data_IF_673995241336
#
_entry.id   IF_673995241336
#
_cell.length_a   1.000
_cell.length_b   1.000
_cell.length_c   1.000
_cell.angle_alpha   90.00
_cell.angle_beta   90.00
_cell.angle_gamma   90.00
#
_symmetry.space_group_name_H-M   'P 1'
#
loop_
_entity.id
_entity.type
_entity.pdbx_description
1 polymer ?
#
# COMPACT_ATOMS: atom_id res chain seq x y z
N UNK A 1 -38.94 -6.56 35.00
CA UNK A 1 -38.03 -6.20 34.65
C UNK A 1 -37.79 -5.80 33.75
N UNK A 2 -38.22 -4.04 33.57
CA UNK A 2 -38.02 -3.41 32.00
C UNK A 2 -36.92 -3.03 31.58
N UNK A 3 -36.19 -3.92 30.65
CA UNK A 3 -34.97 -4.02 29.72
C UNK A 3 -35.02 -2.16 29.35
N UNK A 4 -33.99 -1.30 29.58
CA UNK A 4 -34.05 -0.43 28.80
C UNK A 4 -33.58 -0.69 27.30
N UNK A 5 -33.96 -0.10 26.33
CA UNK A 5 -33.30 -0.33 24.97
C UNK A 5 -31.94 0.37 25.33
N UNK A 6 -31.21 -0.68 24.66
CA UNK A 6 -29.92 0.14 24.32
C UNK A 6 -29.60 1.33 23.39
N UNK A 7 -29.01 1.71 23.50
CA UNK A 7 -28.71 3.31 22.69
C UNK A 7 -27.82 2.79 21.94
N UNK A 8 -27.76 2.30 20.48
CA UNK A 8 -26.74 2.32 19.86
C UNK A 8 -26.45 3.13 18.92
N UNK A 9 -26.61 4.21 19.05
CA UNK A 9 -26.03 5.59 18.43
C UNK A 9 -25.00 5.73 18.08
N UNK A 10 -23.87 5.55 19.13
CA UNK A 10 -22.34 5.59 19.02
C UNK A 10 -21.83 4.12 18.35
N UNK A 11 -22.79 3.14 18.40
CA UNK A 11 -22.00 1.57 17.52
C UNK A 11 -22.66 1.99 15.88
N UNK A 12 -23.72 3.04 15.93
CA UNK A 12 -24.02 3.01 14.53
C UNK A 12 -23.26 4.04 13.77
N UNK A 13 -22.63 5.09 14.50
CA UNK A 13 -21.54 5.56 14.00
C UNK A 13 -20.08 5.39 14.06
N UNK A 14 -20.04 4.19 14.59
CA UNK A 14 -18.62 3.93 14.93
C UNK A 14 -18.80 2.85 13.51
N UNK A 15 -19.41 1.55 13.01
CA UNK A 15 -19.73 1.18 12.17
C UNK A 15 -19.53 1.94 10.55
N UNK A 16 -20.46 3.45 10.56
CA UNK A 16 -20.69 4.49 9.75
C UNK A 16 -19.42 4.71 9.31
N UNK A 17 -18.10 4.98 10.44
CA UNK A 17 -16.72 5.75 10.55
C UNK A 17 -16.26 4.55 9.71
N UNK A 18 -15.97 3.49 10.16
CA UNK A 18 -15.43 1.84 9.79
C UNK A 18 -15.78 1.67 8.41
N UNK A 19 -16.64 1.80 7.91
CA UNK A 19 -17.37 1.64 6.68
C UNK A 19 -16.95 3.07 5.45
N UNK A 20 -16.69 4.30 5.79
CA UNK A 20 -15.85 4.71 5.49
C UNK A 20 -14.31 4.53 4.84
N UNK A 21 -14.01 3.99 6.37
CA UNK A 21 -12.35 3.65 6.17
C UNK A 21 -12.11 2.51 5.23
N UNK A 22 -13.58 1.91 5.31
CA UNK A 22 -13.03 0.30 4.18
C UNK A 22 -13.46 1.13 2.75
N UNK A 23 -13.69 1.85 2.46
CA UNK A 23 -14.67 2.44 0.88
C UNK A 23 -13.49 3.20 0.89
N UNK A 24 -12.51 2.67 0.38
CA UNK A 24 -10.81 2.51 0.12
C UNK A 24 -10.47 4.28 -0.82
N UNK A 25 -11.35 4.56 -1.63
CA UNK A 25 -11.73 5.79 -2.13
C UNK A 25 -12.25 7.12 -1.60
N UNK A 26 -12.90 7.25 -0.53
CA UNK A 26 -13.50 7.67 0.47
C UNK A 26 -12.81 8.85 1.07
N UNK A 27 -12.83 9.88 1.42
CA UNK A 27 -12.20 11.09 1.73
C UNK A 27 -12.91 11.96 2.69
N UNK A 28 -12.32 12.20 4.00
CA UNK A 28 -13.35 13.22 4.57
C UNK A 28 -13.45 14.61 4.00
N UNK A 29 -14.60 15.16 3.17
CA UNK A 29 -15.12 16.01 2.91
C UNK A 29 -15.18 17.29 3.72
N UNK A 30 -15.17 18.32 3.38
CA UNK A 30 -15.42 19.54 4.73
C UNK A 30 -17.00 19.71 4.60
N UNK A 31 -17.66 19.28 5.90
CA UNK A 31 -19.52 19.54 6.29
C UNK A 31 -20.12 18.10 6.17
N UNK A 32 -19.31 16.78 5.96
CA UNK A 32 -19.39 15.93 5.18
C UNK A 32 -19.30 15.20 6.57
N UNK A 33 -20.57 14.00 6.71
CA UNK A 33 -20.44 12.63 7.62
C UNK A 33 -18.95 12.46 8.23
N UNK A 34 -18.44 11.87 6.68
CA UNK A 34 -17.26 11.46 7.66
C UNK A 34 -16.39 11.95 8.27
N UNK A 35 -15.96 13.38 7.68
CA UNK A 35 -15.75 14.46 8.37
C UNK A 35 -15.41 14.25 9.82
N UNK A 36 -16.99 14.68 9.65
CA UNK A 36 -17.72 14.71 11.48
C UNK A 36 -17.22 13.45 12.60
N UNK A 37 -17.97 12.92 11.91
CA UNK A 37 -17.20 11.02 12.43
C UNK A 37 -15.60 11.21 12.82
N UNK A 38 -15.19 11.33 12.13
CA UNK A 38 -13.54 11.21 12.50
C UNK A 38 -12.93 12.53 13.14
N UNK A 39 -13.60 13.55 13.87
CA UNK A 39 -13.05 14.31 14.36
C UNK A 39 -13.77 13.93 15.31
N UNK A 40 -14.62 13.63 15.70
CA UNK A 40 -15.18 12.86 16.93
C UNK A 40 -14.21 12.01 17.43
N UNK A 41 -13.84 11.15 16.70
CA UNK A 41 -12.76 9.50 16.79
C UNK A 41 -11.92 10.09 17.27
N UNK A 42 -10.39 11.60 16.78
CA UNK A 42 -10.03 12.24 17.72
C UNK A 42 -9.84 12.97 18.83
N UNK A 43 -11.11 13.87 19.14
CA UNK A 43 -11.72 14.81 19.93
C UNK A 43 -12.32 13.58 21.49
N UNK A 44 -12.88 12.42 21.23
CA UNK A 44 -13.83 11.89 22.35
C UNK A 44 -13.31 10.47 22.11
N UNK A 45 -12.63 10.48 23.55
CA UNK A 45 -12.22 9.12 24.02
C UNK A 45 -12.92 8.23 23.86
N UNK A 46 -13.71 8.01 24.17
CA UNK A 46 -14.85 7.08 24.37
C UNK A 46 -15.38 6.71 23.00
N UNK A 47 -15.92 7.37 22.06
CA UNK A 47 -16.27 7.05 20.78
C UNK A 47 -14.92 6.84 20.21
N UNK A 48 -13.73 6.67 20.34
CA UNK A 48 -12.52 6.47 20.18
C UNK A 48 -12.25 4.49 20.32
N UNK A 49 -12.61 4.18 21.97
CA UNK A 49 -12.74 3.22 22.49
C UNK A 49 -13.18 2.09 21.75
N UNK A 50 -14.72 2.91 21.25
CA UNK A 50 -16.09 2.14 20.23
C UNK A 50 -15.36 1.47 19.44
N UNK A 51 -14.92 2.62 18.40
CA UNK A 51 -14.36 2.35 17.33
C UNK A 51 -13.52 1.37 17.25
N UNK A 52 -12.43 1.10 18.17
CA UNK A 52 -10.80 0.79 18.43
C UNK A 52 -11.46 -0.74 18.20
N UNK A 53 -12.35 -0.78 19.14
CA UNK A 53 -13.28 -2.20 19.07
C UNK A 53 -13.77 -3.18 18.95
N UNK A 54 -14.55 -2.22 17.68
CA UNK A 54 -15.14 -2.74 16.76
C UNK A 54 -14.24 -3.28 15.49
N UNK A 55 -13.23 -2.59 15.10
CA UNK A 55 -12.27 -2.73 14.08
C UNK A 55 -11.87 -3.88 14.60
N UNK A 56 -11.24 -4.10 16.08
CA UNK A 56 -10.31 -5.04 16.58
C UNK A 56 -11.61 -7.00 16.50
N UNK A 57 -12.67 -6.35 16.43
CA UNK A 57 -13.78 -7.34 16.47
C UNK A 57 -13.48 -8.04 14.78
N UNK A 58 -13.52 -6.76 14.35
CA UNK A 58 -13.34 -7.24 12.73
C UNK A 58 -12.08 -7.92 11.99
N UNK A 59 -11.02 -8.00 13.11
CA UNK A 59 -9.25 -8.04 12.58
C UNK A 59 -9.11 -7.10 11.68
N UNK A 60 -9.64 -6.06 12.22
CA UNK A 60 -8.71 -4.81 11.79
C UNK A 60 -8.13 -3.93 12.71
N UNK A 61 -7.10 -3.58 12.40
CA UNK A 61 -6.47 -2.18 13.38
C UNK A 61 -6.32 -0.80 12.58
N UNK A 62 -6.36 0.27 13.65
CA UNK A 62 -6.14 1.68 12.98
C UNK A 62 -5.24 1.89 13.38
N UNK A 63 -4.15 2.41 12.17
CA UNK A 63 -2.82 2.50 12.16
C UNK A 63 -2.85 3.89 12.09
N UNK A 64 -4.20 5.24 11.68
CA UNK A 64 -3.78 5.97 12.09
C UNK A 64 -4.90 7.07 11.17
N UNK A 65 -4.73 8.91 11.02
CA UNK A 65 -6.09 9.03 11.02
C UNK A 65 -5.04 10.47 9.98
N UNK A 66 -4.24 10.17 8.87
CA UNK A 66 -4.33 11.14 8.19
C UNK A 66 -5.55 11.88 7.27
N UNK A 67 -4.36 13.19 6.76
CA UNK A 67 -5.48 13.78 6.05
C UNK A 67 -6.41 13.46 5.32
N UNK A 68 -6.23 11.98 4.44
CA UNK A 68 -6.86 10.97 3.88
C UNK A 68 -8.27 10.68 4.54
N UNK A 69 -8.34 10.60 5.91
CA UNK A 69 -8.81 9.55 6.70
C UNK A 69 -8.21 8.73 7.67
N UNK A 70 -9.57 8.02 8.11
CA UNK A 70 -9.20 6.69 8.83
C UNK A 70 -8.36 5.77 8.37
N UNK A 71 -6.95 5.15 8.68
CA UNK A 71 -6.11 3.97 7.87
C UNK A 71 -6.53 2.96 8.87
N UNK A 72 -7.09 1.91 7.86
CA UNK A 72 -6.80 0.40 8.82
C UNK A 72 -6.67 -0.54 8.13
N UNK A 73 -5.28 -1.44 8.85
CA UNK A 73 -4.99 -2.75 8.41
C UNK A 73 -5.80 -4.03 8.65
N UNK A 74 -5.52 -4.57 7.72
CA UNK A 74 -6.48 -6.42 8.40
C UNK A 74 -5.18 -6.95 8.60
N UNK A 75 -5.88 -7.96 10.20
CA UNK A 75 -5.28 -8.97 10.46
C UNK A 75 -4.66 -10.11 8.67
N UNK A 76 -3.62 -10.55 8.29
CA UNK A 76 -3.43 -11.03 7.33
C UNK A 76 -4.07 -12.02 6.99
N UNK A 77 -4.92 -12.78 8.36
CA UNK A 77 -5.40 -14.29 8.06
C UNK A 77 -6.67 -13.74 8.38
N UNK A 78 -7.24 -12.69 8.16
CA UNK A 78 -8.32 -11.86 8.23
C UNK A 78 -9.38 -11.73 7.16
N UNK A 79 -10.67 -11.83 6.77
CA UNK A 79 -11.62 -11.62 5.97
C UNK A 79 -11.29 -10.52 5.01
N UNK A 80 -10.42 -9.05 5.52
CA UNK A 80 -10.65 -7.95 5.40
C UNK A 80 -8.45 -8.09 4.32
N UNK A 81 -8.34 -9.06 4.53
CA UNK A 81 -6.56 -9.35 4.02
C UNK A 81 -6.31 -9.11 2.67
N UNK A 82 -5.92 -8.05 1.84
CA UNK A 82 -5.80 -7.99 0.75
C UNK A 82 -4.80 -8.98 0.07
N UNK A 83 -5.39 -10.45 -0.56
CA UNK A 83 -4.44 -11.24 -1.37
C UNK A 83 -4.06 -11.70 -3.01
N UNK A 84 -3.09 -11.53 -3.01
CA UNK A 84 -2.56 -11.04 -4.43
C UNK A 84 -3.49 -12.31 -5.24
N UNK A 85 -4.51 -13.38 -4.62
CA UNK A 85 -5.43 -13.90 -6.03
C UNK A 85 -6.68 -13.25 -5.99
N UNK A 86 -6.71 -12.10 -4.51
CA UNK A 86 -7.93 -10.96 -5.08
C UNK A 86 -7.65 -10.36 -6.39
N UNK A 87 -6.26 -9.96 -6.61
CA UNK A 87 -5.09 -8.46 -7.51
C UNK A 87 -6.36 -8.66 -8.82
N UNK A 88 -5.99 -10.01 -9.32
CA UNK A 88 -7.03 -10.00 -10.85
C UNK A 88 -6.80 -11.85 -10.85
N UNK A 89 -7.66 -12.09 -11.30
CA UNK A 89 -7.72 -13.94 -11.68
C UNK A 89 -7.18 -14.04 -12.83
N UNK A 90 -6.07 -13.42 -13.36
CA UNK A 90 -5.45 -13.59 -14.86
C UNK A 90 -4.04 -13.79 -14.34
N UNK A 91 -3.60 -13.50 -13.23
CA UNK A 91 -2.29 -13.29 -13.19
C UNK A 91 -1.34 -14.61 -12.92
N UNK A 92 -0.63 -14.67 -13.76
CA UNK A 92 0.65 -16.37 -12.86
C UNK A 92 0.80 -15.83 -12.15
N UNK A 93 1.83 -16.92 -11.53
CA UNK A 93 3.03 -17.11 -10.70
C UNK A 93 4.28 -16.12 -10.82
N UNK A 94 4.38 -15.71 -11.83
CA UNK A 94 5.67 -14.72 -12.05
C UNK A 94 5.11 -13.55 -12.34
N UNK A 95 4.03 -13.06 -12.61
CA UNK A 95 3.36 -11.96 -12.70
C UNK A 95 3.07 -11.43 -11.17
N UNK A 96 2.60 -12.46 -10.23
CA UNK A 96 2.70 -11.82 -8.87
C UNK A 96 4.36 -11.83 -8.13
N UNK A 97 4.92 -12.56 -8.11
CA UNK A 97 6.45 -12.49 -7.93
C UNK A 97 6.51 -11.09 -7.97
N UNK A 98 6.52 -10.30 -10.04
CA UNK A 98 6.65 -9.64 -10.05
C UNK A 98 5.75 -8.10 -9.80
N UNK A 99 4.65 -8.50 -9.19
CA UNK A 99 4.12 -7.60 -8.47
C UNK A 99 4.45 -7.45 -7.02
N UNK A 100 4.82 -8.78 -6.52
CA UNK A 100 5.06 -8.34 -4.97
C UNK A 100 6.46 -7.53 -5.02
N UNK A 101 7.54 -7.44 -5.80
CA UNK A 101 8.64 -6.78 -5.84
C UNK A 101 8.49 -5.64 -6.22
N UNK A 102 7.88 -5.32 -7.32
CA UNK A 102 7.24 -3.60 -7.79
C UNK A 102 6.99 -3.16 -6.48
N UNK A 103 6.06 -3.82 -5.95
CA UNK A 103 5.32 -2.82 -4.61
C UNK A 103 5.92 -2.46 -3.45
N UNK A 104 6.76 -3.40 -3.35
CA UNK A 104 7.96 -3.61 -2.36
C UNK A 104 9.20 -2.25 -2.56
N UNK A 105 9.70 -2.50 -3.96
CA UNK A 105 10.47 -1.34 -4.78
C UNK A 105 10.07 0.14 -4.42
N UNK A 106 8.84 0.01 -4.74
CA UNK A 106 8.21 1.29 -4.69
C UNK A 106 7.95 1.76 -3.18
N UNK A 107 7.75 1.18 -2.11
CA UNK A 107 8.24 1.12 -0.57
C UNK A 107 9.35 1.66 -0.16
N UNK A 108 10.35 0.76 -0.65
CA UNK A 108 11.47 1.08 -0.42
C UNK A 108 12.30 2.59 -0.89
N UNK A 109 12.03 2.69 -2.18
CA UNK A 109 12.40 3.95 -2.82
C UNK A 109 11.79 5.59 -2.12
N UNK A 110 10.32 4.93 -1.75
CA UNK A 110 10.12 6.20 -1.14
C UNK A 110 10.15 6.39 0.26
N UNK A 111 10.20 5.38 1.02
CA UNK A 111 11.03 5.41 2.68
C UNK A 111 11.76 4.91 2.72
N UNK A 112 13.07 5.21 2.36
CA UNK A 112 14.38 4.23 2.95
C UNK A 112 14.75 4.79 4.24
N UNK A 113 14.08 5.46 4.94
CA UNK A 113 14.93 5.24 6.37
C UNK A 113 12.97 5.11 7.46
N UNK A 114 13.35 4.83 8.53
CA UNK A 114 11.98 5.22 9.72
C UNK A 114 11.63 6.27 9.57
N UNK A 115 12.56 7.64 9.56
CA UNK A 115 12.20 8.97 9.53
C UNK A 115 11.34 9.57 8.82
N UNK A 116 10.90 8.85 7.61
CA UNK A 116 10.00 8.84 6.35
C UNK A 116 8.62 8.72 6.83
N UNK A 117 8.74 7.71 7.65
CA UNK A 117 7.08 7.59 8.58
C UNK A 117 6.69 8.55 9.10
N UNK A 118 7.81 9.66 10.08
CA UNK A 118 7.22 10.69 10.57
C UNK A 118 6.75 11.97 9.67
N UNK A 119 7.16 11.54 8.46
CA UNK A 119 7.12 12.98 7.41
C UNK A 119 5.66 12.73 6.76
N UNK A 120 4.89 13.95 7.09
CA UNK A 120 3.47 13.38 6.29
C UNK A 120 3.78 14.26 4.62
N UNK A 121 4.93 14.20 4.07
CA UNK A 121 5.27 14.77 2.73
C UNK A 121 4.34 13.99 1.68
N UNK A 122 4.40 14.25 0.69
CA UNK A 122 3.88 13.51 -0.37
C UNK A 122 5.11 12.94 -1.00
N UNK A 123 5.24 11.53 -0.99
CA UNK A 123 6.64 11.21 -2.16
C UNK A 123 5.63 11.19 -3.52
N UNK A 124 6.94 11.01 -4.56
CA UNK A 124 6.63 11.24 -5.53
C UNK A 124 7.34 10.22 -6.19
N UNK A 125 6.33 9.29 -7.03
CA UNK A 125 7.27 8.03 -8.19
C UNK A 125 6.91 8.47 -9.26
N UNK A 126 7.46 7.81 -10.39
CA UNK A 126 7.61 7.59 -11.92
C UNK A 126 8.15 5.85 -12.36
N UNK A 127 7.53 5.75 -13.04
CA UNK A 127 7.57 4.40 -13.77
C UNK A 127 8.84 4.24 -14.36
N UNK A 128 9.61 5.02 -14.76
CA UNK A 128 10.82 4.59 -15.31
C UNK A 128 11.83 4.67 -13.78
N UNK A 129 11.31 5.56 -13.02
CA UNK A 129 12.65 5.55 -12.15
C UNK A 129 12.59 4.37 -11.05
N UNK A 130 11.26 4.21 -11.13
CA UNK A 130 10.98 2.85 -10.26
C UNK A 130 11.34 1.89 -10.93
N UNK A 131 11.34 1.42 -12.30
CA UNK A 131 11.97 0.27 -13.02
C UNK A 131 13.40 0.82 -13.20
N UNK A 132 14.09 1.23 -13.40
CA UNK A 132 15.33 1.79 -13.22
C UNK A 132 16.66 1.45 -11.73
N UNK A 133 15.57 1.78 -10.41
CA UNK A 133 15.86 1.38 -9.20
C UNK A 133 15.51 -0.53 -8.90
N UNK A 134 14.78 -0.60 -9.36
CA UNK A 134 14.53 -2.14 -8.88
C UNK A 134 15.47 -2.66 -10.11
N UNK A 135 16.08 -2.45 -11.17
CA UNK A 135 17.18 -3.41 -12.04
C UNK A 135 18.25 -2.94 -11.10
N UNK A 136 18.99 -1.36 -10.61
CA UNK A 136 20.26 -1.49 -9.93
C UNK A 136 20.10 -2.83 -8.82
N UNK A 137 19.16 -3.03 -8.07
CA UNK A 137 19.02 -3.78 -7.01
C UNK A 137 19.24 -5.09 -7.05
N UNK A 138 18.91 -5.65 -8.87
CA UNK A 138 18.53 -7.24 -9.03
C UNK A 138 19.99 -7.68 -8.21
N UNK A 139 20.85 -7.45 -8.32
CA UNK A 139 22.08 -7.94 -7.60
C UNK A 139 22.22 -8.60 -6.12
N UNK A 140 21.81 -7.70 -5.65
CA UNK A 140 21.91 -7.45 -4.11
C UNK A 140 20.45 -8.58 -3.41
N UNK A 141 19.36 -8.29 -4.49
CA UNK A 141 18.27 -9.48 -4.27
C UNK A 141 18.45 -10.71 -4.39
N UNK A 142 18.79 -10.87 -5.81
CA UNK A 142 19.87 -11.63 -6.15
C UNK A 142 20.62 -12.85 -5.08
N UNK A 143 21.31 -12.34 -4.52
CA UNK A 143 22.15 -12.67 -3.48
C UNK A 143 21.57 -12.74 -1.83
N UNK A 144 20.58 -12.36 -1.85
CA UNK A 144 19.75 -12.63 -0.69
C UNK A 144 19.71 -14.02 -0.07
N UNK A 145 20.31 -14.56 1.59
CA UNK A 145 20.27 -15.56 1.86
C UNK A 145 19.17 -15.78 2.53
N UNK A 146 18.59 -16.89 2.13
CA UNK A 146 16.54 -17.90 2.95
C UNK A 146 16.09 -18.80 2.79
N UNK A 147 15.67 -19.10 3.50
CA UNK A 147 15.41 -20.48 3.74
C UNK A 147 14.28 -21.15 2.86
N UNK A 148 13.62 -22.05 2.43
CA UNK A 148 12.46 -22.44 1.49
C UNK A 148 11.17 -21.78 2.32
N UNK A 149 10.66 -21.27 1.22
CA UNK A 149 8.75 -20.53 1.58
C UNK A 149 9.54 -19.06 2.00
N UNK A 150 10.77 -18.88 2.38
CA UNK A 150 10.93 -17.40 3.01
C UNK A 150 10.70 -15.80 2.04
N UNK A 151 10.31 -15.01 2.39
CA UNK A 151 10.41 -13.94 1.91
C UNK A 151 11.84 -13.26 1.05
N UNK A 152 12.72 -13.73 1.59
CA UNK A 152 14.04 -13.92 0.85
C UNK A 152 14.04 -14.76 -0.49
N UNK A 153 13.40 -15.85 0.03
CA UNK A 153 13.86 -16.57 -1.34
C UNK A 153 12.73 -16.64 -2.27
N UNK A 154 11.37 -15.65 -1.92
CA UNK A 154 10.76 -15.24 -3.12
C UNK A 154 11.18 -13.51 -3.48
N UNK A 155 11.75 -13.03 -2.83
CA UNK A 155 12.18 -11.58 -3.83
C UNK A 155 13.46 -12.32 -4.47
N UNK A 156 14.06 -13.17 -4.21
CA UNK A 156 15.46 -14.02 -5.01
C UNK A 156 14.76 -14.35 -6.58
N UNK A 157 13.86 -15.11 -6.46
CA UNK A 157 12.72 -15.89 -7.36
C UNK A 157 12.29 -14.30 -8.30
N UNK A 158 11.58 -13.80 -7.86
CA UNK A 158 11.04 -12.51 -8.15
C UNK A 158 11.66 -11.54 -9.01
N UNK A 159 13.40 -11.30 -8.51
CA UNK A 159 14.41 -10.83 -9.16
C UNK A 159 14.86 -11.12 -10.44
N UNK A 160 15.09 -12.66 -10.53
CA UNK A 160 15.23 -13.46 -11.87
C UNK A 160 14.22 -13.06 -12.55
N UNK A 161 13.13 -13.66 -12.34
CA UNK A 161 11.71 -13.35 -13.14
C UNK A 161 12.04 -11.65 -13.95
N UNK A 162 12.40 -11.14 -13.18
CA UNK A 162 12.40 -9.11 -13.64
C UNK A 162 13.49 -9.15 -14.38
N UNK A 163 14.82 -9.95 -14.10
CA UNK A 163 15.87 -9.69 -14.97
C UNK A 163 15.62 -10.23 -16.17
N UNK A 164 14.84 -11.31 -16.25
CA UNK A 164 14.42 -11.68 -17.34
C UNK A 164 13.65 -10.83 -18.56
N UNK A 165 12.46 -10.20 -17.73
CA UNK A 165 11.77 -9.28 -18.85
C UNK A 165 12.46 -8.27 -19.16
N UNK A 166 12.04 -7.64 -21.08
CA UNK A 166 12.45 -6.54 -21.32
C UNK A 166 11.75 -5.35 -20.84
N UNK A 167 12.74 -4.97 -20.61
CA UNK A 167 11.98 -2.65 -20.16
C UNK A 167 11.00 -2.66 -20.69
N UNK A 168 10.78 -2.64 -22.28
CA UNK A 168 9.68 -1.72 -22.99
C UNK A 168 9.11 -3.08 -24.13
N UNK A 169 7.91 -3.48 -24.05
CA UNK A 169 7.48 -4.19 -25.02
C UNK A 169 6.41 -3.14 -25.76
N UNK A 170 5.98 -2.40 -26.93
CA UNK A 170 4.44 -1.70 -27.89
C UNK A 170 4.20 -2.21 -28.17
N UNK A 171 2.41 -2.61 -27.96
CA UNK A 171 1.41 -2.82 -28.42
C UNK A 171 1.55 -2.23 -30.09
N UNK A 172 0.84 -2.45 -31.06
CA UNK A 172 0.11 -1.50 -32.27
C UNK A 172 -0.06 -0.23 -31.94
N UNK A 173 -0.54 0.14 -31.00
CA UNK A 173 -1.26 1.74 -30.63
C UNK A 173 -0.33 2.32 -29.93
N UNK A 174 0.88 1.71 -29.48
CA UNK A 174 1.94 2.44 -28.75
C UNK A 174 2.34 2.43 -27.64
N UNK A 175 1.02 1.98 -26.80
CA UNK A 175 1.00 1.32 -25.20
C UNK A 175 1.76 0.47 -24.77
N UNK A 176 2.14 0.56 -23.44
CA UNK A 176 3.19 -0.46 -23.15
C UNK A 176 2.03 -1.50 -22.59
N UNK A 177 2.87 -2.95 -23.55
CA UNK A 177 2.31 -4.14 -23.31
C UNK A 177 2.88 -5.31 -22.27
N UNK A 178 1.75 -6.19 -22.10
CA UNK A 178 1.91 -6.67 -20.98
C UNK A 178 3.19 -8.10 -21.11
N UNK A 179 3.95 -8.42 -20.09
CA UNK A 179 5.48 -8.81 -20.12
C UNK A 179 6.25 -7.85 -20.29
N UNK A 180 6.79 -7.16 -20.07
CA UNK A 180 7.77 -5.83 -19.99
C UNK A 180 7.28 -5.10 -18.17
N UNK A 181 9.06 -5.35 -17.99
CA UNK A 181 8.80 -4.41 -16.49
C UNK A 181 8.12 -3.13 -16.25
N UNK A 182 8.14 -1.83 -17.72
CA UNK A 182 7.57 -0.45 -17.48
C UNK A 182 6.31 -1.09 -17.01
N UNK A 183 5.30 -1.84 -18.15
CA UNK A 183 3.95 -2.20 -17.59
C UNK A 183 3.59 -3.18 -16.24
N UNK A 184 4.52 -3.51 -15.83
CA UNK A 184 4.50 -4.25 -14.48
C UNK A 184 4.44 -3.15 -13.20
N UNK A 185 4.94 -2.27 -13.65
CA UNK A 185 5.29 -1.00 -12.60
C UNK A 185 4.25 -0.13 -12.77
N UNK A 186 3.69 -0.12 -13.67
CA UNK A 186 2.26 1.28 -14.38
C UNK A 186 1.33 0.39 -13.30
N UNK A 187 1.16 -0.97 -13.80
CA UNK A 187 0.13 -1.35 -13.53
C UNK A 187 -0.16 -2.02 -11.57
N UNK A 188 1.26 -2.19 -11.49
CA UNK A 188 1.28 -1.72 -9.24
C UNK A 188 1.29 -0.46 -9.09
N UNK A 189 1.41 0.85 -9.78
CA UNK A 189 0.97 2.21 -9.79
C UNK A 189 -0.65 2.27 -9.52
N UNK A 190 -0.62 1.69 -10.49
CA UNK A 190 -2.68 2.30 -10.85
C UNK A 190 -3.31 1.00 -10.19
N UNK A 191 -2.95 -0.24 -9.75
CA UNK A 191 -3.53 -0.70 -8.37
C UNK A 191 -3.04 0.11 -6.83
N UNK A 192 -2.31 0.66 -6.93
CA UNK A 192 -1.59 1.86 -5.76
C UNK A 192 -3.30 2.70 -5.98
N UNK A 193 -3.58 2.70 -6.81
CA UNK A 193 -4.70 4.19 -7.19
C UNK A 193 -5.98 3.61 -6.95
N UNK A 194 -6.55 2.70 -7.33
CA UNK A 194 -7.87 1.40 -6.95
C UNK A 194 -7.88 1.67 -5.74
N UNK A 195 -6.35 1.33 -4.63
CA UNK A 195 -6.07 0.91 -3.22
C UNK A 195 -6.66 2.51 -2.46
N UNK A 196 -6.61 3.65 -3.59
CA UNK A 196 -6.60 5.11 -2.62
C UNK A 196 -5.13 5.01 -1.48
N UNK A 197 -4.04 4.43 -2.15
CA UNK A 197 -2.95 4.09 -1.62
C UNK A 197 -1.81 5.22 -2.36
N UNK A 198 -2.27 5.68 -3.86
CA UNK A 198 -1.35 6.68 -4.80
C UNK A 198 -2.65 7.24 -5.66
N UNK A 199 -2.33 8.60 -6.14
CA UNK A 199 -3.10 9.60 -7.00
C UNK A 199 -2.27 9.51 -8.34
N UNK A 200 -2.88 9.69 -9.33
CA UNK A 200 -2.36 10.29 -10.59
C UNK A 200 -1.78 11.43 -10.35
N UNK A 201 -0.40 12.37 -10.71
CA UNK A 201 -0.04 13.03 -10.90
C UNK A 201 0.17 14.32 -12.00
N UNK A 202 -1.07 14.20 -12.99
CA UNK A 202 -1.42 14.62 -14.28
C UNK A 202 -0.36 15.28 -14.76
N UNK A 203 -0.53 16.56 -13.86
CA UNK A 203 0.05 17.61 -14.22
C UNK A 203 1.78 17.91 -14.15
N UNK A 204 2.25 16.04 -13.86
CA UNK A 204 2.99 16.71 -14.46
C UNK A 204 4.05 15.14 -15.37
N UNK A 205 2.95 14.11 -15.54
CA UNK A 205 3.00 13.29 -16.70
C UNK A 205 1.96 11.92 -16.45
N UNK A 206 1.86 11.36 -17.18
CA UNK A 206 1.20 9.92 -17.27
C UNK A 206 1.21 9.00 -16.54
N UNK A 207 2.88 9.55 -16.14
CA UNK A 207 3.63 7.97 -15.60
C UNK A 207 4.31 8.50 -13.96
N UNK A 208 3.71 9.70 -13.52
CA UNK A 208 4.13 9.76 -12.71
C UNK A 208 2.44 9.94 -11.32
N UNK A 209 2.72 9.07 -10.25
CA UNK A 209 2.12 9.38 -8.98
C UNK A 209 2.35 9.81 -7.74
N UNK A 210 1.51 10.27 -6.84
CA UNK A 210 1.80 11.08 -5.46
C UNK A 210 1.25 9.35 -4.61
N UNK A 211 2.44 8.87 -3.66
CA UNK A 211 2.19 8.15 -3.13
C UNK A 211 1.07 8.92 -1.81
N UNK A 212 -0.20 8.12 -1.08
CA UNK A 212 -1.03 8.87 -0.35
C UNK A 212 -0.23 8.63 1.09
N UNK A 213 -0.47 9.32 2.21
CA UNK A 213 -0.22 9.06 3.94
C UNK A 213 -1.04 7.19 4.37
N UNK A 214 -1.72 7.25 3.34
CA UNK A 214 -2.12 5.55 3.53
C UNK A 214 -1.47 4.61 3.33
N UNK A 215 -0.64 4.73 2.35
CA UNK A 215 -0.09 3.90 1.29
C UNK A 215 1.44 3.59 3.08
N UNK A 216 2.12 5.67 3.35
CA UNK A 216 2.98 5.59 4.06
C UNK A 216 2.71 4.72 5.83
N UNK A 217 1.70 4.42 6.33
CA UNK A 217 1.18 4.22 7.24
C UNK A 217 0.77 2.41 6.89
N UNK A 218 0.39 2.04 5.86
CA UNK A 218 0.53 0.60 5.53
C UNK A 218 2.33 0.07 5.26
N UNK A 219 2.78 0.83 5.04
CA UNK A 219 4.27 0.27 4.59
C UNK A 219 4.62 0.30 6.07
N UNK A 220 4.62 1.61 6.64
CA UNK A 220 5.09 1.31 8.49
C UNK A 220 4.77 0.28 9.35
N UNK A 221 3.34 0.28 9.01
CA UNK A 221 2.73 -1.29 10.13
C UNK A 221 3.29 -2.77 9.12
N UNK A 222 3.70 -2.83 8.03
CA UNK A 222 4.32 -4.27 6.96
C UNK A 222 5.95 -3.79 7.34
N UNK A 223 6.86 -3.36 8.13
CA UNK A 223 8.15 -2.99 7.71
C UNK A 223 8.36 -4.08 8.69
N UNK A 224 9.86 -4.50 8.09
CA UNK A 224 10.47 -5.22 9.05
C UNK A 224 11.06 -7.08 7.80
N UNK A 225 11.25 -7.06 6.92
CA UNK A 225 11.71 -7.75 5.73
C UNK A 225 13.10 -7.73 5.14
N UNK A 226 13.57 -9.09 5.32
CA UNK A 226 14.91 -8.90 4.91
C UNK A 226 15.21 -7.93 2.97
N UNK A 227 13.96 -8.63 2.07
CA UNK A 227 13.84 -8.10 0.82
C UNK A 227 13.70 -6.08 0.57
N UNK A 228 12.57 -6.11 1.61
CA UNK A 228 12.45 -4.58 2.07
C UNK A 228 13.41 -3.75 2.72
N UNK A 229 14.38 -4.25 3.64
CA UNK A 229 15.68 -3.38 3.97
C UNK A 229 16.73 -3.43 3.21
N UNK A 230 17.03 -4.30 2.60
CA UNK A 230 18.16 -4.63 1.41
C UNK A 230 17.88 -3.54 0.38
N UNK A 231 16.61 -3.30 -0.07
CA UNK A 231 16.30 -2.04 -0.92
C UNK A 231 15.90 -0.62 -0.86
N UNK A 232 15.59 -0.54 1.01
CA UNK A 232 16.02 0.49 1.37
C UNK A 232 17.79 1.16 1.40
N UNK A 233 18.29 -0.08 2.01
CA UNK A 233 19.90 -0.25 1.97
C UNK A 233 20.44 0.62 0.44
N UNK A 234 19.44 -0.13 -0.61
CA UNK A 234 20.41 0.47 -1.77
C UNK A 234 19.64 2.32 -2.03
N UNK A 235 18.80 2.27 -1.62
CA UNK A 235 18.07 3.45 -1.65
C UNK A 235 18.66 4.27 -1.03
N UNK A 236 19.31 4.66 0.05
CA UNK A 236 19.72 5.38 1.05
C UNK A 236 21.51 5.47 0.35
N UNK A 237 21.63 4.97 -0.46
CA UNK A 237 23.74 4.84 -1.03
C UNK A 237 22.97 6.16 -2.67
N UNK A 238 21.82 5.88 -2.93
CA UNK A 238 21.50 6.60 -4.27
C UNK A 238 21.18 7.98 -4.28
N UNK A 239 21.06 8.08 -2.71
CA UNK A 239 20.47 9.58 -2.12
C UNK A 239 21.70 10.62 -2.00
N UNK A 240 22.35 11.59 -2.76
CA UNK A 240 23.92 12.09 -2.25
C UNK A 240 23.36 12.68 -1.02
#
# INVERSE_FOLDING_TARGET
MTSVAADLTEVRAAAELLGFALARRARPVEGGQYRALLDRYRSELRFRDVVDTMAEGLGLEVLGTPRSGLVLAPDPAGPFATRLGDLRSTMDADDRLVFGLVLIGIAAYAYPTDADFDDPETKLVEVATIDGFIRAALGTLGSLAGVEGSAEERARAAAQVYADLPQLITTQTGRRARGCTLKAVEDVCGWLVEQGAAREAASLGPDTFHLTDRFRLLVADSAGGGALDALRDLRREDVP
#
